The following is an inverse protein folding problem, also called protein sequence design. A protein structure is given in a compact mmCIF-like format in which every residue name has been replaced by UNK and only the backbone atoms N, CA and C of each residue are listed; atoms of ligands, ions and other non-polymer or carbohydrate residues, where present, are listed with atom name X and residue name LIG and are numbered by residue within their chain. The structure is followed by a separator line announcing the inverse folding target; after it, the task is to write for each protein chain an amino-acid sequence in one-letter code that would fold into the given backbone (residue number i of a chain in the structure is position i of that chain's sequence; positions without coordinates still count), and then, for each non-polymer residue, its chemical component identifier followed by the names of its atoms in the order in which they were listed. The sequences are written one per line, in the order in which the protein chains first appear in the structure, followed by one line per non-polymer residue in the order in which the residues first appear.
data_IF_670430133760
#
_entry.id   IF_670430133760
#
_cell.length_a   1.000
_cell.length_b   1.000
_cell.length_c   1.000
_cell.angle_alpha   90.00
_cell.angle_beta   90.00
_cell.angle_gamma   90.00
#
_symmetry.space_group_name_H-M   'P 1'
#
loop_
_entity.id
_entity.type
_entity.pdbx_description
1 polymer ?
#
# COMPACT_ATOMS: atom_id res chain seq x y z
N UNK A 1 -6.23 13.88 6.55
CA UNK A 1 -4.57 14.25 6.32
C UNK A 1 -4.93 14.25 5.04
N UNK A 2 -4.45 14.97 4.11
CA UNK A 2 -4.34 14.80 2.52
C UNK A 2 -2.68 15.24 2.30
N UNK A 3 -2.12 13.64 1.82
CA UNK A 3 -0.39 13.57 1.56
C UNK A 3 -1.00 13.47 0.37
N UNK A 4 -0.46 15.00 -0.51
CA UNK A 4 -0.42 15.01 -2.10
C UNK A 4 1.02 14.72 -1.99
N UNK A 5 1.17 13.85 -3.09
CA UNK A 5 2.64 13.65 -3.74
C UNK A 5 2.79 14.07 -4.46
N UNK A 6 3.49 15.05 -5.45
CA UNK A 6 3.37 15.90 -6.82
C UNK A 6 4.35 14.47 -7.44
N UNK A 7 3.96 14.22 -8.53
CA UNK A 7 4.86 14.12 -9.54
C UNK A 7 6.32 14.67 -9.78
N UNK A 8 7.44 14.54 -9.57
CA UNK A 8 8.78 15.12 -9.38
C UNK A 8 9.04 15.81 -8.31
N UNK A 9 9.09 14.99 -7.18
CA UNK A 9 10.20 15.43 -6.07
C UNK A 9 11.67 14.47 -5.89
N UNK A 10 12.30 15.25 -6.71
CA UNK A 10 13.79 14.87 -6.64
C UNK A 10 14.45 15.90 -5.36
N UNK A 11 13.81 15.69 -4.65
CA UNK A 11 14.13 16.73 -3.18
C UNK A 11 14.69 15.76 -1.48
N UNK A 12 15.94 16.39 -1.72
CA UNK A 12 16.77 15.96 -0.74
C UNK A 12 16.36 17.02 0.34
N UNK A 13 16.15 16.39 1.40
CA UNK A 13 16.40 16.91 2.73
C UNK A 13 17.28 16.26 3.93
N UNK A 14 18.51 17.60 4.06
CA UNK A 14 19.54 17.45 5.07
C UNK A 14 19.68 16.82 6.15
N UNK A 15 21.23 16.59 6.43
CA UNK A 15 22.11 16.03 7.43
C UNK A 15 21.02 16.32 8.88
N UNK A 16 21.77 15.28 9.58
CA UNK A 16 21.53 15.40 11.29
C UNK A 16 22.75 14.07 11.08
N UNK A 17 23.82 14.74 11.95
CA UNK A 17 25.03 13.12 11.85
C UNK A 17 24.61 12.49 13.42
N UNK A 18 25.11 11.65 13.22
CA UNK A 18 26.41 10.30 14.33
C UNK A 18 26.73 9.35 13.52
N UNK A 19 27.91 9.57 13.80
CA UNK A 19 28.94 8.46 13.09
C UNK A 19 29.15 7.14 14.01
N UNK A 20 28.76 6.15 14.41
CA UNK A 20 29.66 5.36 14.63
C UNK A 20 29.01 3.74 13.93
N UNK A 21 29.86 2.41 13.25
CA UNK A 21 29.89 1.17 13.14
C UNK A 21 30.08 0.87 11.86
N UNK A 22 31.14 0.38 10.90
CA UNK A 22 31.12 -0.20 9.92
C UNK A 22 30.63 -1.47 10.03
N UNK A 23 29.72 -1.80 9.61
CA UNK A 23 28.82 -3.33 9.76
C UNK A 23 27.22 -2.89 8.85
N UNK A 24 28.07 -3.06 7.57
CA UNK A 24 26.70 -3.05 6.40
C UNK A 24 25.84 -4.18 6.76
N UNK A 25 26.13 -5.18 7.66
CA UNK A 25 25.82 -6.35 7.06
C UNK A 25 24.60 -6.60 8.60
N UNK A 26 24.62 -5.87 9.42
CA UNK A 26 23.56 -6.02 10.40
C UNK A 26 22.27 -5.77 9.69
N UNK A 27 21.45 -7.30 9.44
CA UNK A 27 19.93 -7.51 8.92
C UNK A 27 19.58 -7.19 10.12
N UNK A 28 18.44 -6.07 10.02
CA UNK A 28 18.22 -5.46 10.99
C UNK A 28 16.55 -5.84 11.11
N UNK A 29 15.94 -6.54 11.86
CA UNK A 29 14.60 -6.95 12.15
C UNK A 29 13.52 -6.21 12.78
N UNK A 30 12.58 -6.23 12.73
CA UNK A 30 11.44 -5.88 13.54
C UNK A 30 10.23 -6.46 13.49
N UNK A 31 9.67 -6.81 15.02
CA UNK A 31 7.99 -7.22 15.02
C UNK A 31 7.18 -6.18 15.19
N UNK A 32 6.41 -6.29 13.60
CA UNK A 32 4.99 -5.64 12.98
C UNK A 32 3.72 -5.44 14.58
N UNK A 33 3.65 -3.89 14.94
CA UNK A 33 2.51 -3.75 16.48
C UNK A 33 1.15 -3.93 15.96
N UNK A 34 0.74 -4.12 14.34
CA UNK A 34 -0.08 -4.11 13.90
C UNK A 34 -0.11 -4.74 12.50
N UNK A 35 -1.25 -5.34 12.11
CA UNK A 35 -1.37 -5.59 10.41
C UNK A 35 -1.41 -4.78 9.74
N UNK A 36 -0.53 -5.04 8.90
CA UNK A 36 -0.40 -3.65 7.47
C UNK A 36 -1.20 -4.20 6.34
N UNK A 37 -2.36 -3.54 5.39
CA UNK A 37 -2.50 -3.83 4.15
C UNK A 37 -3.01 -2.75 3.44
N UNK A 38 -3.39 -2.77 2.35
CA UNK A 38 -4.32 -1.53 1.85
C UNK A 38 -6.02 -1.88 1.21
N UNK A 39 -6.88 -1.01 1.21
CA UNK A 39 -7.89 -1.14 0.82
C UNK A 39 -7.87 -1.74 -0.98
N UNK A 40 -8.77 -2.84 -1.51
CA UNK A 40 -8.86 -3.22 -2.53
C UNK A 40 -10.02 -3.32 -2.54
N UNK A 41 -10.32 -3.57 -4.40
CA UNK A 41 -11.62 -3.89 -4.91
C UNK A 41 -11.62 -5.59 -5.23
N UNK A 42 -11.85 -6.51 -4.89
CA UNK A 42 -12.01 -7.72 -4.66
C UNK A 42 -12.90 -8.86 -5.38
N UNK A 43 -12.98 -9.82 -6.41
CA UNK A 43 -14.29 -10.57 -6.53
C UNK A 43 -15.03 -10.68 -5.15
N UNK A 44 -16.06 -10.25 -5.66
CA UNK A 44 -17.38 -10.97 -4.39
C UNK A 44 -17.68 -12.58 -4.77
N UNK A 45 -17.22 -13.03 -2.99
CA UNK A 45 -17.51 -14.16 -2.67
C UNK A 45 -19.01 -14.42 -2.03
N UNK A 46 -19.29 -15.19 -2.73
CA UNK A 46 -20.87 -15.22 -1.88
C UNK A 46 -20.94 -16.28 -0.44
N UNK A 47 -21.57 -16.29 0.68
CA UNK A 47 -21.25 -16.68 1.47
C UNK A 47 -19.90 -15.91 2.33
N UNK A 48 -19.18 -15.57 1.92
CA UNK A 48 -18.14 -14.70 2.63
C UNK A 48 -17.90 -13.48 2.81
N UNK A 49 -18.55 -12.71 1.73
CA UNK A 49 -18.64 -11.26 1.54
C UNK A 49 -20.07 -10.68 2.00
N UNK A 50 -19.61 -9.39 2.61
CA UNK A 50 -21.06 -8.87 2.86
C UNK A 50 -21.76 -7.92 1.86
N UNK A 51 -23.08 -8.52 1.34
CA UNK A 51 -23.78 -8.50 0.33
C UNK A 51 -23.67 -7.24 -0.14
N UNK A 52 -24.27 -5.79 1.46
CA UNK A 52 -24.11 -4.35 1.21
C UNK A 52 -22.79 -3.68 0.85
N UNK A 53 -21.22 -4.78 0.76
CA UNK A 53 -20.45 -4.36 0.00
C UNK A 53 -20.14 -4.82 -1.39
N UNK A 54 -21.08 -5.61 -2.20
CA UNK A 54 -21.24 -5.99 -2.96
C UNK A 54 -21.71 -4.62 -4.32
N UNK A 55 -20.54 -4.54 -5.63
CA UNK A 55 -20.57 -3.53 -6.45
C UNK A 55 -20.29 -4.25 -7.66
N UNK A 56 -21.22 -4.31 -9.01
CA UNK A 56 -21.15 -4.28 -10.35
C UNK A 56 -20.21 -3.47 -10.67
N UNK A 57 -19.17 -3.87 -11.86
CA UNK A 57 -18.55 -2.83 -12.51
C UNK A 57 -18.03 -4.18 -13.87
N UNK A 58 -18.49 -3.45 -15.05
CA UNK A 58 -18.21 -3.81 -16.47
C UNK A 58 -18.98 -5.17 -16.49
N UNK A 59 -20.19 -5.57 -15.47
CA UNK A 59 -20.79 -6.80 -15.90
C UNK A 59 -19.91 -7.88 -14.45
N UNK A 60 -18.68 -6.91 -13.98
CA UNK A 60 -18.27 -8.62 -12.65
C UNK A 60 -18.52 -7.98 -11.19
N UNK A 61 -18.81 -9.19 -10.13
CA UNK A 61 -19.38 -8.84 -8.96
C UNK A 61 -17.77 -8.61 -8.35
N UNK A 62 -18.20 -7.60 -7.46
CA UNK A 62 -16.73 -7.21 -6.52
C UNK A 62 -17.67 -6.98 -5.34
N UNK A 63 -16.27 -6.78 -4.14
CA UNK A 63 -16.62 -6.13 -2.95
C UNK A 63 -15.56 -5.52 -2.75
N UNK A 64 -16.14 -3.90 -2.02
CA UNK A 64 -15.55 -3.19 -2.15
C UNK A 64 -15.25 -3.23 -0.77
N UNK A 65 -14.33 -1.97 -0.20
CA UNK A 65 -13.89 -2.09 1.03
C UNK A 65 -12.79 -3.24 1.94
N UNK A 66 -12.22 -4.01 0.89
CA UNK A 66 -11.61 -4.96 1.44
C UNK A 66 -10.16 -4.97 1.78
N UNK A 67 -9.99 -5.63 3.11
CA UNK A 67 -9.06 -5.23 3.51
C UNK A 67 -7.47 -6.44 2.82
N UNK A 68 -6.37 -6.14 1.56
CA UNK A 68 -5.65 -6.50 1.39
C UNK A 68 -4.66 -6.68 2.10
N UNK A 69 -3.96 -8.03 2.85
CA UNK A 69 -3.08 -7.92 4.06
C UNK A 69 -1.72 -8.17 3.58
N UNK A 70 -1.23 -6.91 3.64
CA UNK A 70 0.72 -7.75 3.16
C UNK A 70 0.97 -7.88 4.82
N UNK A 71 1.19 -7.53 5.98
CA UNK A 71 1.90 -7.93 6.97
C UNK A 71 0.72 -8.31 7.97
N UNK A 72 1.21 -9.27 8.68
CA UNK A 72 0.17 -9.33 9.99
C UNK A 72 0.99 -8.70 11.38
N UNK A 73 0.00 -8.45 12.05
CA UNK A 73 0.27 -8.01 13.66
C UNK A 73 1.40 -9.21 13.94
N UNK A 74 2.40 -9.19 15.41
CA UNK A 74 3.62 -10.45 15.50
C UNK A 74 4.38 -10.87 14.45
N UNK A 75 4.26 -10.44 12.80
CA UNK A 75 4.91 -10.83 11.91
C UNK A 75 6.31 -10.26 12.06
N UNK A 76 7.91 -11.40 11.95
CA UNK A 76 8.60 -9.90 11.92
C UNK A 76 9.14 -10.16 10.67
N UNK A 77 9.67 -8.66 10.00
CA UNK A 77 9.93 -8.08 8.59
C UNK A 77 11.17 -7.36 8.80
N UNK A 78 12.27 -8.11 7.88
CA UNK A 78 13.58 -7.53 7.96
C UNK A 78 13.70 -6.03 7.41
N UNK A 79 13.99 -5.20 8.20
CA UNK A 79 13.95 -3.48 7.50
C UNK A 79 15.03 -3.34 6.55
N UNK A 80 14.76 -2.75 5.54
CA UNK A 80 14.93 -2.18 4.04
C UNK A 80 14.57 -2.99 2.94
N UNK A 81 13.52 -4.18 3.33
CA UNK A 81 13.65 -4.87 2.33
C UNK A 81 12.03 -4.89 1.86
N UNK A 82 11.44 -5.15 1.18
CA UNK A 82 10.51 -5.29 0.24
C UNK A 82 9.46 -6.52 0.96
N UNK A 83 8.83 -6.23 1.32
CA UNK A 83 7.61 -6.86 1.96
C UNK A 83 6.41 -7.56 1.41
N UNK A 84 6.08 -8.69 0.36
CA UNK A 84 5.17 -8.85 -0.37
C UNK A 84 5.24 -7.92 -1.40
N UNK A 85 5.07 -8.53 -2.57
CA UNK A 85 5.04 -8.01 -3.83
C UNK A 85 3.25 -8.28 -4.33
N UNK A 86 2.55 -7.88 -4.48
CA UNK A 86 1.03 -7.72 -5.20
C UNK A 86 0.71 -7.00 -6.75
N UNK A 87 -0.06 -7.84 -6.48
CA UNK A 87 -0.77 -7.35 -8.17
C UNK A 87 -2.02 -6.50 -8.09
N UNK A 88 -2.45 -5.44 -9.10
CA UNK A 88 -3.86 -5.01 -8.93
C UNK A 88 -3.68 -4.61 -10.54
N UNK A 89 -4.74 -4.32 -10.89
CA UNK A 89 -5.30 -4.27 -11.98
C UNK A 89 -6.02 -2.74 -11.84
N UNK A 90 -6.14 -1.83 -12.86
CA UNK A 90 -6.96 -0.32 -13.05
C UNK A 90 -8.16 -1.01 -13.57
N UNK A 91 -9.46 -0.14 -12.75
CA UNK A 91 -10.69 -0.64 -12.63
C UNK A 91 -11.47 0.39 -12.93
N UNK A 92 -10.83 1.38 -13.71
CA UNK A 92 -11.87 2.17 -14.54
C UNK A 92 -10.39 2.97 -15.39
N UNK A 93 -11.06 3.01 -16.54
CA UNK A 93 -10.22 3.90 -17.44
C UNK A 93 -9.90 5.16 -17.38
N UNK A 94 -11.16 6.05 -16.76
CA UNK A 94 -11.06 7.58 -16.85
C UNK A 94 -9.94 8.21 -15.49
N UNK A 95 -9.74 7.60 -14.81
CA UNK A 95 -9.24 7.66 -13.63
C UNK A 95 -7.82 8.25 -13.87
N UNK A 96 -7.86 9.58 -13.53
CA UNK A 96 -6.13 10.51 -13.61
C UNK A 96 -5.18 9.45 -12.95
N UNK A 97 -5.12 9.05 -11.68
CA UNK A 97 -4.43 8.23 -10.91
C UNK A 97 -4.93 6.72 -10.18
N UNK A 98 -3.74 5.78 -10.24
CA UNK A 98 -4.37 4.78 -9.52
C UNK A 98 -3.95 5.76 -7.67
N UNK A 99 -5.12 4.63 -6.92
CA UNK A 99 -5.21 5.06 -5.72
C UNK A 99 -5.23 4.10 -4.25
N UNK A 100 -3.84 4.06 -3.97
CA UNK A 100 -4.14 3.29 -3.11
C UNK A 100 -3.81 3.84 -1.36
N UNK A 101 -5.11 3.13 -0.60
CA UNK A 101 -5.25 3.87 1.04
C UNK A 101 -4.77 2.42 1.47
N UNK A 102 -3.59 3.10 2.32
CA UNK A 102 -3.20 2.27 2.78
C UNK A 102 -3.84 2.39 4.61
N UNK A 103 -3.67 1.03 5.47
CA UNK A 103 -4.57 0.84 6.35
C UNK A 103 -3.61 0.26 7.39
N UNK A 104 -3.99 0.53 8.91
CA UNK A 104 -3.53 -0.87 9.55
C UNK A 104 -4.33 -1.22 10.50
N UNK A 105 -4.25 -2.32 10.65
CA UNK A 105 -5.28 -2.79 11.74
C UNK A 105 -4.55 -3.40 13.58
N UNK A 106 -5.57 -3.47 14.20
CA UNK A 106 -5.23 -4.12 15.71
C UNK A 106 -5.50 -5.75 15.33
N UNK A 107 -6.15 -5.85 14.62
CA UNK A 107 -6.89 -7.65 14.26
C UNK A 107 -5.71 -8.16 13.60
N UNK A 108 -5.64 -9.43 13.24
CA UNK A 108 -4.48 -10.17 12.88
C UNK A 108 -5.18 -10.73 11.21
N UNK A 109 -6.52 -10.52 11.53
CA UNK A 109 -6.89 -10.81 10.16
C UNK A 109 -8.19 -9.82 10.05
N UNK A 110 -8.28 -8.55 9.69
CA UNK A 110 -9.10 -7.67 9.21
C UNK A 110 -9.69 -8.20 7.96
N UNK A 111 -11.21 -8.42 7.51
CA UNK A 111 -11.58 -8.34 6.80
C UNK A 111 -12.16 -7.32 5.87
N UNK A 112 -12.50 -5.97 5.74
CA UNK A 112 -12.51 -4.88 5.46
C UNK A 112 -11.59 -3.79 6.12
N UNK A 113 -11.32 -2.45 5.37
CA UNK A 113 -11.24 -1.05 5.84
C UNK A 113 -11.52 -0.60 6.98
N UNK A 114 -13.23 -0.72 6.97
CA UNK A 114 -14.00 -0.10 7.72
C UNK A 114 -14.50 -1.00 8.92
N UNK A 115 -13.33 -1.69 9.08
CA UNK A 115 -13.62 -2.73 10.42
C UNK A 115 -13.22 -1.92 11.43
N UNK A 116 -13.96 -2.09 12.49
CA UNK A 116 -13.63 -1.38 14.24
C UNK A 116 -12.00 -1.69 14.40
N UNK A 117 -11.27 -2.32 13.90
CA UNK A 117 -10.42 -2.69 14.57
C UNK A 117 -9.15 -1.68 13.01
N UNK A 118 -9.33 -1.40 12.40
CA UNK A 118 -8.71 -0.73 10.99
C UNK A 118 -8.80 1.04 10.81
N UNK A 119 -7.75 1.55 10.75
CA UNK A 119 -6.97 2.84 10.50
C UNK A 119 -6.52 2.87 9.67
N UNK A 120 -7.03 4.07 8.83
CA UNK A 120 -6.13 4.77 7.60
C UNK A 120 -4.89 5.60 8.21
N UNK A 121 -4.06 4.99 7.50
CA UNK A 121 -2.73 5.76 7.49
C UNK A 121 -1.98 6.55 6.76
N UNK A 122 -2.68 6.27 5.87
CA UNK A 122 -2.31 7.30 4.35
C UNK A 122 -2.99 7.05 2.92
N UNK A 123 -2.78 7.76 2.16
CA UNK A 123 -3.08 7.50 0.49
C UNK A 123 -2.17 7.54 0.09
N UNK A 124 -1.71 6.99 -1.52
CA UNK A 124 -0.66 7.45 -2.07
C UNK A 124 -1.52 6.84 -3.78
N UNK A 125 -0.83 8.04 -4.60
CA UNK A 125 -1.59 8.26 -5.93
C UNK A 125 -0.87 8.11 -6.79
N UNK A 126 -0.82 7.31 -7.91
CA UNK A 126 0.14 7.30 -8.91
C UNK A 126 -0.20 7.88 -10.51
N UNK A 127 0.17 8.99 -10.74
CA UNK A 127 -0.76 9.36 -11.76
C UNK A 127 -0.57 8.45 -13.47
N UNK A 128 -1.62 8.18 -13.76
CA UNK A 128 -1.28 7.64 -15.02
C UNK A 128 -1.00 8.40 -16.37
N UNK A 129 -0.18 8.21 -16.61
CA UNK A 129 0.59 9.19 -17.28
C UNK A 129 0.36 9.18 -19.18
N UNK A 130 0.71 7.41 -19.06
CA UNK A 130 0.44 6.75 -20.54
C UNK A 130 -1.08 5.88 -20.42
N UNK A 131 -1.86 6.52 -21.62
CA UNK A 131 -3.21 6.16 -21.26
C UNK A 131 -2.95 5.22 -22.48
N UNK A 132 -2.30 4.83 -23.59
CA UNK A 132 -2.10 4.08 -24.80
C UNK A 132 -2.38 2.79 -24.12
N UNK A 133 -2.49 2.72 -22.83
CA UNK A 133 -2.15 0.94 -22.38
C UNK A 133 -3.85 0.55 -21.66
N UNK A 134 -4.47 -0.23 -22.87
CA UNK A 134 -5.60 -0.81 -22.47
C UNK A 134 -5.87 -0.95 -21.09
N UNK A 135 -7.37 -0.80 -20.38
CA UNK A 135 -7.42 -1.15 -19.30
C UNK A 135 -7.29 -2.94 -18.88
N UNK A 136 -7.59 -3.37 -19.40
CA UNK A 136 -7.24 -4.79 -19.31
C UNK A 136 -5.89 -5.25 -18.97
N UNK A 137 -4.90 -4.60 -19.46
CA UNK A 137 -3.72 -4.31 -19.29
C UNK A 137 -2.76 -3.51 -18.33
N UNK A 138 -3.63 -2.68 -17.96
CA UNK A 138 -3.00 -1.74 -17.14
C UNK A 138 -2.62 -2.15 -15.74
N UNK A 139 -1.63 -3.12 -15.09
CA UNK A 139 -1.92 -3.68 -13.97
C UNK A 139 -0.31 -2.97 -13.39
N UNK A 140 -0.30 -2.48 -11.80
CA UNK A 140 0.29 -1.94 -10.62
C UNK A 140 0.93 -3.07 -9.80
N UNK A 141 1.91 -2.64 -9.51
CA UNK A 141 2.68 -3.49 -7.85
C UNK A 141 2.57 -2.85 -6.90
N UNK A 142 2.44 -3.08 -5.94
CA UNK A 142 2.18 -2.38 -4.43
C UNK A 142 3.57 -3.24 -3.41
N UNK A 143 4.13 -2.46 -3.07
CA UNK A 143 4.54 -3.23 -1.45
C UNK A 143 5.23 -2.01 -0.68
N UNK A 144 5.37 -2.64 0.92
CA UNK A 144 5.63 -1.79 1.41
C UNK A 144 7.16 -2.41 2.31
N UNK A 145 8.03 -1.19 2.75
CA UNK A 145 9.39 -1.11 2.94
C UNK A 145 9.19 -0.85 4.42
N UNK A 146 9.87 -1.64 5.75
CA UNK A 146 9.70 -0.94 6.66
C UNK A 146 11.13 -0.64 6.87
N UNK A 147 11.07 0.96 7.45
CA UNK A 147 12.70 1.36 8.06
C UNK A 147 12.26 1.13 9.55
N UNK A 148 13.62 1.92 10.45
CA UNK A 148 13.59 1.57 11.73
C UNK A 148 12.48 2.80 12.43
N UNK A 149 12.23 3.84 11.63
CA UNK A 149 11.09 5.01 12.35
C UNK A 149 10.00 5.17 11.14
N UNK A 150 10.58 4.78 9.64
CA UNK A 150 9.65 5.20 8.58
C UNK A 150 8.93 3.90 8.24
N UNK A 151 7.45 4.14 7.64
CA UNK A 151 6.85 2.79 6.72
C UNK A 151 7.00 3.94 4.76
N UNK A 152 7.77 3.11 4.02
CA UNK A 152 8.15 3.34 2.82
C UNK A 152 6.91 2.73 2.16
N UNK A 153 6.42 2.72 0.75
CA UNK A 153 5.33 1.71 0.41
C UNK A 153 6.15 1.94 -1.35
N UNK A 154 5.83 1.32 -2.05
CA UNK A 154 6.53 1.63 -3.51
C UNK A 154 4.99 0.85 -4.28
N UNK A 155 4.94 1.97 -5.43
CA UNK A 155 3.86 1.48 -5.98
C UNK A 155 4.24 1.45 -7.48
N UNK A 156 4.17 0.69 -8.79
CA UNK A 156 4.83 0.40 -9.99
C UNK A 156 3.93 0.13 -11.03
N UNK A 157 3.85 1.07 -11.91
CA UNK A 157 3.41 0.35 -13.23
C UNK A 157 4.20 -0.77 -13.96
N UNK A 158 3.23 -2.01 -13.83
CA UNK A 158 3.88 -3.09 -14.65
C UNK A 158 4.83 -3.19 -15.72
N UNK A 159 3.33 -2.18 -16.87
CA UNK A 159 4.26 -2.12 -18.20
C UNK A 159 5.07 -1.07 -18.14
N UNK A 160 5.30 0.05 -18.45
CA UNK A 160 6.60 1.32 -18.13
C UNK A 160 7.37 1.11 -17.06
N UNK A 161 7.24 -0.02 -15.99
CA UNK A 161 8.36 0.01 -15.42
C UNK A 161 8.18 1.61 -14.09
N UNK A 162 7.45 2.51 -14.50
CA UNK A 162 7.52 4.18 -13.64
C UNK A 162 7.12 3.60 -12.24
N UNK A 163 7.77 3.74 -11.48
CA UNK A 163 7.82 3.58 -9.58
C UNK A 163 7.28 5.28 -9.35
N UNK A 164 6.52 4.77 -8.14
CA UNK A 164 6.24 5.92 -7.02
C UNK A 164 6.91 5.13 -6.02
N UNK A 165 7.74 6.20 -5.12
CA UNK A 165 7.73 5.83 -3.50
C UNK A 165 7.08 7.16 -2.60
N UNK A 166 6.15 6.52 -1.82
CA UNK A 166 5.80 7.76 -0.73
C UNK A 166 6.68 6.88 0.59
N UNK A 167 6.31 7.72 1.86
CA UNK A 167 7.03 7.73 2.80
C UNK A 167 5.51 7.80 4.16
N UNK A 168 5.65 7.09 4.70
CA UNK A 168 4.08 6.65 5.62
C UNK A 168 4.84 7.51 7.36
N UNK A 169 4.06 7.79 8.08
CA UNK A 169 4.87 8.14 9.60
C UNK A 169 3.86 7.39 10.11
N UNK A 170 5.27 6.03 10.33
CA UNK A 170 4.26 5.06 11.59
C UNK A 170 3.77 5.69 13.40
N UNK A 171 4.44 6.38 13.61
CA UNK A 171 4.22 7.25 15.03
C UNK A 171 3.01 8.41 14.88
N UNK A 172 2.28 8.41 14.25
CA UNK A 172 1.01 9.14 13.85
C UNK A 172 0.07 9.30 14.89
N UNK A 173 -0.09 8.26 15.62
CA UNK A 173 -1.11 7.93 16.78
C UNK A 173 -0.62 7.15 18.25
N UNK A 174 -0.37 7.94 18.95
CA UNK A 174 -0.74 8.01 20.60
C UNK A 174 -1.71 8.85 21.19
#
# INVERSE_FOLDING_TARGET
MRVIIPADAGLSVLKGAVIFGHDSSLISQRICKKTYGVEMLARFINGRHDNRKKVIIDGDELCKDVFDKYVEIGQTVTLNECVAVRNYRAVNEEDPYITFMVYTSTSKNPMYVDDVSCAKLGTVEIPITDRSVPLADRYFTFSFVFGNTELKVQAKETRTGKTLEAKLDLLGHH
#
